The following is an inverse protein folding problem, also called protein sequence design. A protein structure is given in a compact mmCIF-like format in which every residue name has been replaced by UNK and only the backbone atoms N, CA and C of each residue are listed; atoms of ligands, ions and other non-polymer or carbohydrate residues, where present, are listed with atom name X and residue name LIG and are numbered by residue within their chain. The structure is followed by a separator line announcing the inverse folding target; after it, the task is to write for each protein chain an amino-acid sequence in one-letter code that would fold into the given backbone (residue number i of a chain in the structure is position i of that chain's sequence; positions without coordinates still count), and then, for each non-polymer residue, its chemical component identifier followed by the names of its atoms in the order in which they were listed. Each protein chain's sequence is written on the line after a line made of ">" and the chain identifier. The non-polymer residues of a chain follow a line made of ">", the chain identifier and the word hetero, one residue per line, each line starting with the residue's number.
data_IF_112483189688
#
_entry.id   IF_112483189688
#
_cell.length_a   1.000
_cell.length_b   1.000
_cell.length_c   1.000
_cell.angle_alpha   90.00
_cell.angle_beta   90.00
_cell.angle_gamma   90.00
#
_symmetry.space_group_name_H-M   'P 1'
#
loop_
_entity.id
_entity.type
_entity.pdbx_description
1 polymer ?
#
# COMPACT_ATOMS: atom_id res chain seq x y z
N UNK A 1 11.27 -21.75 38.67
CA UNK A 1 12.86 -22.13 37.73
C UNK A 1 13.10 -22.72 36.56
N UNK A 2 12.53 -22.57 35.38
CA UNK A 2 12.53 -23.43 34.30
C UNK A 2 13.71 -23.01 33.38
N UNK A 3 14.43 -23.61 33.01
CA UNK A 3 15.58 -23.46 31.70
C UNK A 3 15.13 -22.68 30.77
N UNK A 4 15.49 -21.36 30.15
CA UNK A 4 15.52 -21.01 29.33
C UNK A 4 17.04 -21.26 28.48
N UNK A 5 16.94 -22.45 28.00
CA UNK A 5 18.26 -22.52 27.14
C UNK A 5 18.03 -21.81 25.62
N UNK A 6 18.51 -20.61 25.83
CA UNK A 6 18.67 -19.99 24.48
C UNK A 6 19.06 -20.62 23.27
N UNK A 7 18.38 -20.70 21.80
CA UNK A 7 18.82 -21.08 20.69
C UNK A 7 19.58 -19.92 20.46
N UNK A 8 20.28 -19.66 19.95
CA UNK A 8 21.08 -18.46 19.33
C UNK A 8 21.63 -18.87 17.98
N UNK A 9 20.48 -18.50 17.45
CA UNK A 9 20.89 -18.52 15.87
C UNK A 9 21.91 -17.93 15.75
N UNK A 10 23.01 -18.62 14.85
CA UNK A 10 24.40 -17.48 14.54
C UNK A 10 24.33 -16.80 13.66
N UNK A 11 23.47 -15.68 13.62
CA UNK A 11 23.07 -14.29 12.63
C UNK A 11 24.39 -14.03 12.75
N UNK A 12 25.45 -14.01 11.33
CA UNK A 12 26.64 -14.37 10.98
C UNK A 12 26.67 -12.47 9.94
N UNK A 13 27.50 -11.59 11.16
CA UNK A 13 27.72 -10.26 11.08
C UNK A 13 28.62 -10.33 10.41
N UNK A 14 28.49 -10.12 9.18
CA UNK A 14 29.30 -10.03 8.07
C UNK A 14 29.82 -8.42 7.79
N UNK A 15 30.99 -8.05 8.56
CA UNK A 15 31.36 -6.48 8.37
C UNK A 15 32.09 -6.56 7.24
N UNK A 16 31.76 -5.25 6.48
CA UNK A 16 32.70 -4.97 5.08
C UNK A 16 32.85 -5.89 4.04
N UNK A 17 32.97 -5.19 3.29
CA UNK A 17 34.37 -4.93 2.24
C UNK A 17 33.95 -6.45 0.53
N UNK A 18 33.27 -6.29 0.15
CA UNK A 18 33.25 -6.98 -1.45
C UNK A 18 31.38 -6.36 -1.80
N UNK A 19 31.02 -5.33 -2.47
CA UNK A 19 30.38 -4.92 -3.16
C UNK A 19 29.74 -6.19 -4.13
N UNK A 20 29.76 -7.30 -3.87
CA UNK A 20 29.19 -7.90 -4.92
C UNK A 20 28.02 -7.31 -5.38
N UNK A 21 28.25 -6.92 -6.78
CA UNK A 21 27.27 -6.32 -7.79
C UNK A 21 25.73 -7.50 -7.41
N UNK A 22 25.14 -7.09 -6.38
CA UNK A 22 24.02 -8.14 -6.12
C UNK A 22 22.97 -7.27 -7.46
N UNK A 23 22.84 -8.30 -8.47
CA UNK A 23 21.83 -8.69 -9.84
C UNK A 23 20.53 -8.19 -8.87
N UNK A 24 19.73 -6.57 -9.54
CA UNK A 24 18.96 -5.85 -8.58
C UNK A 24 17.76 -7.46 -8.23
N UNK A 25 17.21 -7.34 -7.64
CA UNK A 25 15.93 -8.42 -7.84
C UNK A 25 14.88 -7.97 -8.84
N UNK A 26 14.68 -9.10 -9.38
CA UNK A 26 13.50 -8.65 -11.01
C UNK A 26 12.27 -7.84 -10.18
N UNK A 27 11.69 -6.78 -10.96
CA UNK A 27 10.55 -6.32 -9.78
C UNK A 27 9.72 -7.69 -10.36
N UNK A 28 8.33 -7.08 -9.22
CA UNK A 28 7.30 -8.22 -8.87
C UNK A 28 6.47 -7.21 -9.23
N UNK A 29 5.21 -8.30 -9.70
CA UNK A 29 3.99 -8.12 -10.40
C UNK A 29 2.95 -8.38 -8.90
N UNK A 30 2.32 -7.73 -8.27
CA UNK A 30 1.63 -7.63 -7.52
C UNK A 30 0.00 -7.83 -7.59
N UNK A 31 -0.69 -9.33 -7.11
CA UNK A 31 -1.74 -9.27 -7.55
C UNK A 31 -2.65 -9.86 -6.25
N UNK A 32 -4.14 -8.93 -6.23
CA UNK A 32 -4.77 -9.39 -5.09
C UNK A 32 -6.36 -9.90 -5.45
N UNK A 33 -5.90 -11.06 -5.57
CA UNK A 33 -6.86 -12.20 -6.15
C UNK A 33 -8.28 -12.04 -5.00
N UNK A 34 -9.65 -11.66 -5.37
CA UNK A 34 -10.76 -11.82 -4.81
C UNK A 34 -11.60 -13.05 -4.89
N UNK A 35 -10.96 -14.60 -4.13
CA UNK A 35 -11.75 -15.56 -4.54
C UNK A 35 -13.43 -15.55 -3.85
N UNK A 36 -14.24 -15.97 -4.58
CA UNK A 36 -15.42 -16.19 -4.51
C UNK A 36 -16.17 -17.39 -4.30
N UNK A 37 -17.27 -18.07 -3.67
CA UNK A 37 -17.50 -19.62 -3.72
C UNK A 37 -19.01 -19.12 -4.87
N UNK A 38 -20.07 -20.19 -4.72
CA UNK A 38 -21.27 -19.96 -6.11
C UNK A 38 -22.26 -18.92 -5.26
N UNK A 39 -21.81 -18.68 -4.14
CA UNK A 39 -23.05 -18.22 -3.54
C UNK A 39 -22.20 -16.27 -3.58
N UNK A 40 -20.94 -15.63 -4.25
CA UNK A 40 -20.60 -14.83 -3.93
C UNK A 40 -19.73 -14.46 -2.66
N UNK A 41 -19.58 -15.57 -1.55
CA UNK A 41 -19.38 -15.17 -0.49
C UNK A 41 -17.64 -15.47 -0.82
N UNK A 42 -17.16 -14.72 0.25
CA UNK A 42 -15.32 -15.08 0.10
C UNK A 42 -14.70 -16.18 0.74
N UNK A 43 -14.03 -16.55 0.11
CA UNK A 43 -13.35 -17.91 0.42
C UNK A 43 -12.15 -17.29 0.28
N UNK A 44 -11.23 -17.85 2.02
CA UNK A 44 -10.37 -17.47 2.45
C UNK A 44 -9.62 -18.48 3.04
N UNK A 45 -9.68 -19.61 2.47
CA UNK A 45 -9.04 -20.78 3.25
C UNK A 45 -8.01 -21.11 2.09
N UNK A 46 -7.89 -20.57 0.81
CA UNK A 46 -6.54 -21.39 -0.36
C UNK A 46 -5.39 -20.86 0.25
N UNK A 47 -4.85 -21.77 -0.60
CA UNK A 47 -3.16 -22.16 -0.61
C UNK A 47 -2.45 -21.56 -1.85
N UNK A 48 -1.37 -21.11 -1.71
CA UNK A 48 -0.68 -21.04 -3.00
C UNK A 48 -0.54 -22.23 -3.83
N UNK A 49 -0.97 -23.37 -3.73
CA UNK A 49 -0.96 -24.50 -4.07
C UNK A 49 -2.60 -24.35 -5.12
N UNK A 50 -3.38 -23.56 -4.49
CA UNK A 50 -4.58 -23.33 -5.26
C UNK A 50 -4.83 -22.67 -6.49
N UNK A 51 -3.47 -21.49 -6.30
CA UNK A 51 -3.17 -20.48 -7.58
C UNK A 51 -2.48 -21.13 -8.99
N UNK A 52 -2.71 -21.01 -10.10
CA UNK A 52 -1.69 -20.68 -11.18
C UNK A 52 -1.97 -19.37 -12.08
N UNK A 53 -0.64 -19.28 -12.26
CA UNK A 53 -0.48 -17.82 -12.78
C UNK A 53 -0.11 -17.70 -14.04
N UNK A 54 -0.52 -17.11 -15.05
CA UNK A 54 0.57 -17.20 -16.49
C UNK A 54 0.17 -15.91 -16.80
N UNK A 55 1.41 -15.47 -17.53
CA UNK A 55 1.72 -13.91 -17.66
C UNK A 55 2.20 -14.17 -19.60
N UNK A 56 1.19 -13.26 -20.04
CA UNK A 56 1.13 -13.73 -21.64
C UNK A 56 0.94 -15.40 -21.93
N UNK A 57 0.63 -15.78 -21.30
CA UNK A 57 0.37 -17.30 -21.51
C UNK A 57 1.41 -17.95 -20.83
N UNK A 58 2.63 -17.76 -20.17
CA UNK A 58 3.84 -18.70 -19.58
C UNK A 58 3.80 -18.48 -18.27
N UNK A 59 3.62 -19.49 -17.33
CA UNK A 59 3.49 -19.99 -16.10
C UNK A 59 4.52 -19.67 -15.25
N UNK A 60 3.85 -18.41 -14.45
CA UNK A 60 4.50 -18.17 -13.39
C UNK A 60 4.94 -19.12 -11.51
N UNK A 61 5.65 -18.42 -11.49
CA UNK A 61 6.03 -19.25 -9.88
C UNK A 61 5.52 -18.23 -9.08
N UNK A 62 4.71 -18.62 -7.99
CA UNK A 62 4.23 -17.53 -6.55
C UNK A 62 5.48 -17.79 -5.78
N UNK A 63 5.77 -16.21 -5.66
CA UNK A 63 6.95 -15.77 -4.61
C UNK A 63 6.30 -15.82 -3.13
N UNK A 64 5.25 -15.07 -3.30
CA UNK A 64 5.08 -14.11 -2.03
C UNK A 64 3.28 -14.62 -2.11
N UNK A 65 2.68 -15.21 -1.13
CA UNK A 65 1.75 -15.48 -0.61
C UNK A 65 1.15 -15.42 0.27
N UNK A 66 -0.14 -14.73 0.88
CA UNK A 66 -0.68 -13.42 1.80
C UNK A 66 -1.94 -14.42 1.76
N UNK A 67 -2.89 -14.89 2.98
CA UNK A 67 -4.12 -15.08 2.93
C UNK A 67 -4.60 -14.00 3.71
N UNK A 68 -6.25 -12.98 3.27
CA UNK A 68 -6.98 -12.40 3.70
C UNK A 68 -7.06 -12.51 5.52
N UNK A 69 -7.25 -11.78 6.47
CA UNK A 69 -7.33 -12.29 7.97
C UNK A 69 -6.50 -12.23 8.23
N UNK A 70 -5.27 -12.81 7.54
CA UNK A 70 -3.84 -13.39 8.88
C UNK A 70 -3.39 -12.21 9.86
N UNK A 71 -4.01 -12.90 11.05
CA UNK A 71 -3.06 -12.71 12.09
C UNK A 71 -3.84 -11.32 12.97
N UNK A 72 -4.48 -11.71 13.69
CA UNK A 72 -4.40 -10.35 14.86
C UNK A 72 -3.15 -10.78 15.53
N UNK A 73 -2.64 -9.55 15.77
CA UNK A 73 -1.39 -9.37 16.60
C UNK A 73 -1.75 -9.36 18.09
N UNK A 74 -1.00 -10.57 18.77
CA UNK A 74 -1.06 -10.22 20.03
C UNK A 74 -1.16 -9.02 20.78
N UNK A 75 -1.59 -9.12 21.98
CA UNK A 75 -1.54 -7.46 22.76
C UNK A 75 -0.27 -7.00 22.94
N UNK A 76 0.10 -5.96 23.10
CA UNK A 76 1.40 -5.51 23.22
C UNK A 76 1.80 -5.78 24.74
N UNK A 77 3.04 -5.83 24.49
CA UNK A 77 3.96 -5.81 26.12
C UNK A 77 4.07 -4.50 26.79
N UNK A 78 4.43 -3.87 27.55
CA UNK A 78 4.65 -3.11 28.15
C UNK A 78 6.20 -2.66 27.28
N UNK A 79 6.36 -1.11 27.12
CA UNK A 79 7.66 -0.94 26.04
C UNK A 79 7.59 -1.34 24.80
N UNK A 80 6.55 -2.24 24.30
CA UNK A 80 6.85 -3.17 23.17
C UNK A 80 6.03 -2.01 21.92
N UNK A 81 6.39 -1.97 20.68
CA UNK A 81 5.82 -0.75 19.75
C UNK A 81 5.53 -1.87 18.36
N UNK A 82 4.76 -1.68 17.67
CA UNK A 82 4.63 -2.39 16.36
C UNK A 82 4.09 -1.40 15.26
N UNK A 83 4.57 -1.55 14.07
CA UNK A 83 3.77 -1.01 13.18
C UNK A 83 2.45 -1.08 12.46
N UNK A 84 2.34 -2.51 13.38
CA UNK A 84 0.52 -2.99 12.59
C UNK A 84 -0.20 -2.73 14.15
N UNK A 85 -0.93 -1.81 14.39
CA UNK A 85 -1.24 -1.61 15.75
C UNK A 85 -2.39 -2.34 15.55
N UNK A 86 -3.24 -2.87 16.40
CA UNK A 86 -4.28 -3.41 16.40
C UNK A 86 -5.00 -4.38 15.94
N UNK A 87 -3.81 -5.35 15.57
CA UNK A 87 -4.01 -6.38 14.66
C UNK A 87 -5.02 -6.70 13.41
N UNK A 88 -5.16 -5.15 12.74
CA UNK A 88 -6.11 -5.00 11.43
C UNK A 88 -5.60 -6.18 10.35
N UNK A 89 -6.80 -6.60 9.83
CA UNK A 89 -6.47 -7.62 8.37
C UNK A 89 -6.26 -6.56 7.50
N UNK A 90 -4.99 -6.86 7.03
CA UNK A 90 -4.20 -6.05 6.28
C UNK A 90 -5.05 -5.59 4.94
N UNK A 91 -5.68 -4.70 5.08
CA UNK A 91 -6.68 -3.70 4.25
C UNK A 91 -6.84 -2.19 4.40
N UNK A 92 -6.88 -1.59 3.11
CA UNK A 92 -7.01 0.18 3.45
C UNK A 92 -8.18 0.68 2.34
N UNK A 93 -9.21 1.49 2.55
CA UNK A 93 -9.81 2.11 1.44
C UNK A 93 -9.62 3.70 1.85
N UNK A 94 -9.00 4.59 0.75
CA UNK A 94 -9.50 5.81 0.82
C UNK A 94 -10.45 6.04 -0.27
N UNK A 95 -11.62 6.74 0.33
CA UNK A 95 -12.64 7.80 -0.15
C UNK A 95 -11.76 9.44 -1.01
N UNK A 96 -11.71 9.16 -1.70
CA UNK A 96 -11.59 10.44 -2.69
C UNK A 96 -12.58 10.82 -3.49
N UNK A 97 -12.96 12.30 -2.85
CA UNK A 97 -14.19 12.63 -3.34
C UNK A 97 -13.98 14.14 -3.92
N UNK A 98 -14.10 13.89 -5.42
CA UNK A 98 -13.07 14.85 -6.37
C UNK A 98 -14.04 15.83 -6.90
N UNK A 99 -14.26 16.93 -6.05
CA UNK A 99 -15.60 18.24 -6.66
C UNK A 99 -14.66 18.76 -7.56
N UNK A 100 -13.52 19.12 -7.79
CA UNK A 100 -12.89 19.53 -8.96
C UNK A 100 -13.80 18.84 -9.98
N UNK A 101 -14.06 17.88 -10.48
CA UNK A 101 -14.17 17.02 -11.48
C UNK A 101 -16.20 16.74 -11.33
N UNK A 102 -16.75 16.60 -9.80
CA UNK A 102 -17.86 16.38 -9.79
C UNK A 102 -18.59 17.63 -10.41
N UNK A 103 -19.85 17.54 -10.97
CA UNK A 103 -20.86 18.59 -10.97
C UNK A 103 -21.59 18.99 -10.39
N UNK A 104 -22.15 19.70 -9.80
CA UNK A 104 -23.30 20.54 -8.92
C UNK A 104 -24.65 19.40 -8.07
N UNK A 105 -25.07 18.67 -9.69
CA UNK A 105 -26.31 18.41 -9.59
C UNK A 105 -26.71 17.16 -8.55
N UNK A 106 -25.22 16.61 -8.69
CA UNK A 106 -25.07 15.05 -8.37
C UNK A 106 -24.20 15.05 -6.87
N UNK A 107 -23.67 15.76 -6.68
CA UNK A 107 -22.44 16.05 -5.55
C UNK A 107 -23.97 16.03 -4.04
N UNK A 108 -24.81 16.69 -3.88
CA UNK A 108 -25.69 16.65 -2.87
C UNK A 108 -26.21 15.44 -2.49
N UNK A 109 -26.34 14.74 -3.52
CA UNK A 109 -26.74 13.08 -3.34
C UNK A 109 -25.74 12.35 -3.13
N UNK A 110 -24.78 12.48 -3.39
CA UNK A 110 -23.31 11.55 -3.21
C UNK A 110 -22.97 11.72 -2.14
N UNK A 111 -22.84 13.20 -1.27
CA UNK A 111 -22.34 13.56 -0.19
C UNK A 111 -22.98 12.96 1.02
N UNK A 112 -24.50 12.85 0.89
CA UNK A 112 -25.86 12.19 1.88
C UNK A 112 -25.74 10.92 1.59
N UNK A 113 -25.48 10.11 0.80
CA UNK A 113 -25.56 8.90 0.31
C UNK A 113 -24.15 8.41 1.26
N UNK A 114 -22.61 8.96 0.83
CA UNK A 114 -21.17 8.79 1.74
C UNK A 114 -21.30 9.14 3.17
N UNK A 115 -22.30 10.42 3.60
CA UNK A 115 -22.44 10.44 5.34
C UNK A 115 -22.92 8.86 6.08
N UNK A 116 -24.26 8.59 5.36
CA UNK A 116 -24.92 7.54 5.94
C UNK A 116 -24.62 6.34 5.85
N UNK A 117 -23.51 6.01 4.72
CA UNK A 117 -22.99 4.65 4.19
C UNK A 117 -21.89 4.63 5.21
N UNK A 118 -20.65 5.18 5.80
CA UNK A 118 -19.27 5.18 5.69
C UNK A 118 -20.20 4.40 7.52
N UNK A 119 -20.57 5.30 8.09
CA UNK A 119 -20.66 4.75 9.84
C UNK A 119 -21.38 3.26 9.95
N UNK A 120 -21.83 2.47 8.61
CA UNK A 120 -22.50 1.65 8.87
C UNK A 120 -21.37 0.13 8.43
N UNK A 121 -20.14 0.49 7.93
CA UNK A 121 -19.06 -0.33 7.49
C UNK A 121 -18.71 -0.83 8.82
N UNK A 122 -18.58 -2.03 8.43
CA UNK A 122 -17.97 -3.45 9.94
C UNK A 122 -16.16 -2.60 9.79
N UNK A 123 -15.49 -2.30 8.93
CA UNK A 123 -14.37 -2.29 8.81
C UNK A 123 -14.20 -0.73 8.49
N UNK A 124 -15.20 -0.12 9.35
CA UNK A 124 -15.31 1.84 9.36
C UNK A 124 -13.54 2.50 9.54
N UNK A 125 -13.17 1.62 10.52
CA UNK A 125 -11.71 1.93 11.37
C UNK A 125 -10.82 2.03 9.91
N UNK A 126 -10.53 1.57 8.99
CA UNK A 126 -9.97 1.51 8.09
C UNK A 126 -10.50 1.93 6.73
N UNK A 127 -11.18 2.93 7.15
CA UNK A 127 -11.46 3.80 5.76
C UNK A 127 -10.82 5.19 5.88
N UNK A 128 -10.74 5.93 5.10
CA UNK A 128 -9.83 7.02 4.89
C UNK A 128 -10.87 8.02 3.97
N UNK A 129 -10.70 9.23 4.66
CA UNK A 129 -11.75 10.36 3.46
C UNK A 129 -10.61 11.57 3.54
N UNK A 130 -10.89 11.59 1.83
CA UNK A 130 -10.18 13.06 1.38
C UNK A 130 -11.04 13.39 0.46
N UNK A 131 -11.30 14.95 0.37
CA UNK A 131 -11.91 15.92 -0.78
C UNK A 131 -11.20 16.45 -1.59
N UNK A 132 -11.09 16.40 -2.97
CA UNK A 132 -10.56 17.25 -3.92
C UNK A 132 -10.76 17.85 -4.11
N UNK A 133 -10.56 19.05 -3.84
CA UNK A 133 -11.28 20.81 -3.54
C UNK A 133 -11.05 21.06 -5.09
N UNK A 134 -12.32 22.62 -4.97
CA UNK A 134 -12.47 22.89 -6.39
C UNK A 134 -11.14 23.59 -6.66
N UNK A 135 -9.84 24.65 -6.05
CA UNK A 135 -9.11 24.82 -6.12
C UNK A 135 -7.52 23.82 -6.61
N UNK A 136 -8.19 22.08 -7.07
CA UNK A 136 -7.39 21.43 -7.03
C UNK A 136 -6.56 20.70 -5.70
N UNK A 137 -6.72 21.40 -4.61
CA UNK A 137 -6.29 21.06 -2.80
C UNK A 137 -6.64 19.45 -2.68
N UNK A 138 -6.05 19.07 -1.73
CA UNK A 138 -6.56 17.80 -1.38
C UNK A 138 -7.29 18.28 0.42
N UNK A 139 -8.32 18.07 0.72
CA UNK A 139 -8.71 18.39 2.00
C UNK A 139 -8.66 17.09 2.88
N UNK A 140 -8.02 16.51 3.74
CA UNK A 140 -8.09 15.35 4.57
C UNK A 140 -9.50 15.77 5.63
N UNK A 141 -10.22 14.71 5.35
CA UNK A 141 -11.73 14.48 6.26
C UNK A 141 -10.77 13.84 7.47
N UNK A 142 -9.96 12.48 7.32
CA UNK A 142 -9.78 11.28 7.60
C UNK A 142 -8.41 10.89 7.25
N UNK A 143 -7.42 11.59 7.31
CA UNK A 143 -6.23 11.30 6.97
C UNK A 143 -5.49 10.08 7.45
N UNK A 144 -4.60 9.11 6.76
CA UNK A 144 -4.41 8.40 7.60
C UNK A 144 -2.93 8.81 8.38
N UNK A 145 -3.01 8.65 9.33
CA UNK A 145 -2.29 9.11 10.53
C UNK A 145 -2.13 7.99 11.44
N UNK A 146 -0.46 7.72 11.27
CA UNK A 146 -0.12 6.49 11.99
C UNK A 146 0.18 6.62 13.72
N UNK A 147 -0.26 7.78 14.08
CA UNK A 147 -0.88 8.30 15.64
C UNK A 147 -2.32 7.69 15.88
N UNK A 148 -3.19 7.62 14.75
CA UNK A 148 -4.39 6.85 14.70
C UNK A 148 -3.92 5.66 15.31
N UNK A 149 -4.71 5.57 16.66
CA UNK A 149 -4.63 3.95 16.69
C UNK A 149 -5.91 3.03 16.20
N UNK A 150 -6.33 3.46 15.18
CA UNK A 150 -7.42 2.78 14.44
C UNK A 150 -8.64 2.79 15.68
N UNK A 151 -9.85 2.47 15.22
CA UNK A 151 -10.75 2.77 15.64
C UNK A 151 -12.06 3.19 15.28
N UNK A 152 -13.38 3.53 15.40
CA UNK A 152 -14.46 4.04 15.08
C UNK A 152 -14.79 5.67 15.60
N UNK A 153 -13.75 6.07 16.64
CA UNK A 153 -13.61 6.91 17.40
C UNK A 153 -14.33 8.40 16.11
N UNK A 154 -13.90 8.24 15.26
CA UNK A 154 -13.65 9.14 14.12
C UNK A 154 -15.16 9.62 13.72
N UNK A 155 -15.73 8.33 13.31
CA UNK A 155 -17.16 8.63 12.97
C UNK A 155 -18.44 9.52 13.74
N UNK A 156 -17.96 9.53 15.35
CA UNK A 156 -18.94 10.37 15.82
C UNK A 156 -18.97 12.15 15.72
N UNK A 157 -17.48 12.46 14.64
CA UNK A 157 -17.37 13.30 14.11
C UNK A 157 -17.06 13.86 13.01
N UNK A 158 -17.42 12.76 12.06
CA UNK A 158 -17.33 12.46 10.48
C UNK A 158 -18.58 13.65 9.81
N UNK A 159 -19.63 13.41 10.38
CA UNK A 159 -20.95 14.36 9.62
C UNK A 159 -20.66 16.01 10.17
N UNK A 160 -19.95 16.39 10.73
CA UNK A 160 -19.57 17.55 10.90
C UNK A 160 -18.33 18.29 10.27
N UNK A 161 -17.47 17.15 10.46
CA UNK A 161 -16.05 17.25 9.46
C UNK A 161 -16.36 17.32 8.19
N UNK A 162 -17.59 16.59 7.51
CA UNK A 162 -17.79 16.51 5.87
C UNK A 162 -18.36 17.50 5.95
N UNK A 163 -19.33 18.20 6.25
CA UNK A 163 -20.79 18.74 6.65
C UNK A 163 -20.22 20.47 5.95
N UNK A 164 -19.06 20.34 7.49
CA UNK A 164 -18.28 21.64 7.23
C UNK A 164 -17.42 22.08 6.47
N UNK A 165 -16.69 20.99 6.01
CA UNK A 165 -15.98 20.94 4.76
C UNK A 165 -16.43 20.98 2.88
N UNK A 166 -17.54 20.56 3.09
CA UNK A 166 -18.23 20.92 2.03
C UNK A 166 -19.45 22.70 1.53
N UNK A 167 -19.88 22.72 2.82
CA UNK A 167 -19.67 24.16 2.93
C UNK A 167 -18.28 24.85 2.38
N UNK A 168 -17.40 24.66 3.11
CA UNK A 168 -16.00 25.66 2.45
C UNK A 168 -16.00 25.34 1.12
N UNK A 169 -16.18 24.33 0.54
CA UNK A 169 -15.94 23.92 -1.01
C UNK A 169 -17.53 24.55 -1.93
N UNK A 170 -18.52 24.47 -1.37
CA UNK A 170 -19.50 25.38 -2.19
C UNK A 170 -19.16 27.13 -1.83
N UNK A 171 -18.65 27.70 -0.77
CA UNK A 171 -18.16 28.98 -0.56
C UNK A 171 -17.10 29.13 -1.54
N UNK A 172 -16.45 28.50 -1.94
CA UNK A 172 -15.44 28.56 -2.42
C UNK A 172 -15.53 28.72 -4.24
N UNK A 173 -14.71 29.71 -4.72
CA UNK A 173 -14.85 29.49 -6.22
C UNK A 173 -13.90 28.97 -7.14
N UNK A 174 -14.78 28.14 -8.03
CA UNK A 174 -14.12 27.34 -8.98
C UNK A 174 -12.65 27.95 -9.42
N UNK A 175 -11.79 27.77 -9.16
CA UNK A 175 -10.16 28.31 -10.18
C UNK A 175 -10.35 28.26 -11.29
N UNK A 176 -10.23 29.23 -12.11
CA UNK A 176 -10.04 29.30 -13.69
C UNK A 176 -9.67 28.21 -14.47
N UNK A 177 -9.12 26.98 -13.94
CA UNK A 177 -8.46 25.67 -14.39
C UNK A 177 -8.70 25.22 -15.55
N UNK A 178 -7.95 25.18 -16.47
CA UNK A 178 -8.50 24.29 -17.70
C UNK A 178 -7.91 23.12 -17.51
N UNK A 179 -8.64 22.69 -18.60
CA UNK A 179 -8.70 21.07 -18.51
C UNK A 179 -7.61 20.17 -18.31
N UNK A 180 -6.12 20.85 -18.76
CA UNK A 180 -4.88 19.86 -18.69
C UNK A 180 -4.88 20.38 -17.06
N UNK A 181 -5.01 21.44 -16.74
CA UNK A 181 -4.51 21.63 -15.24
C UNK A 181 -5.26 21.00 -14.39
N UNK A 182 -7.02 20.85 -14.89
CA UNK A 182 -7.90 19.74 -13.49
C UNK A 182 -7.26 18.66 -13.49
N UNK A 183 -6.61 17.97 -14.68
CA UNK A 183 -6.37 16.70 -15.10
C UNK A 183 -5.03 16.65 -14.57
N UNK A 184 -4.22 17.00 -14.08
CA UNK A 184 -2.66 17.19 -13.78
C UNK A 184 -2.84 17.04 -12.20
N UNK A 185 -3.72 17.97 -11.59
CA UNK A 185 -4.08 18.51 -10.42
C UNK A 185 -4.74 17.10 -9.98
N UNK A 186 -5.97 16.56 -10.24
CA UNK A 186 -6.39 15.53 -9.86
C UNK A 186 -5.48 13.91 -9.95
N UNK A 187 -4.47 13.73 -10.58
CA UNK A 187 -3.56 12.72 -10.96
C UNK A 187 -2.75 12.66 -9.92
N UNK A 188 -2.33 14.14 -9.71
CA UNK A 188 -1.27 14.39 -8.50
C UNK A 188 -1.89 14.21 -7.58
N UNK A 189 -2.92 14.51 -7.18
CA UNK A 189 -3.99 13.94 -5.58
C UNK A 189 -3.88 12.59 -5.42
N UNK A 190 -4.60 12.20 -6.47
CA UNK A 190 -4.29 10.50 -6.48
C UNK A 190 -3.45 9.90 -6.14
N UNK A 191 -2.30 10.08 -6.83
CA UNK A 191 -0.50 10.04 -6.18
C UNK A 191 -0.03 10.31 -5.05
N UNK A 192 -0.54 11.37 -4.24
CA UNK A 192 -0.90 11.70 -3.10
C UNK A 192 -1.30 10.63 -1.92
N UNK A 193 -2.61 10.40 -2.23
CA UNK A 193 -3.12 9.39 -1.35
C UNK A 193 -3.03 8.30 -1.42
N UNK A 194 -2.32 7.63 -2.96
CA UNK A 194 -1.80 6.55 -3.20
C UNK A 194 -0.37 6.24 -2.28
N UNK A 195 0.40 7.66 -2.28
CA UNK A 195 1.59 7.22 -1.41
C UNK A 195 1.31 6.42 0.31
N UNK A 196 0.22 7.80 0.59
CA UNK A 196 0.08 7.41 1.37
C UNK A 196 -0.36 6.12 2.28
N UNK A 197 -1.50 5.36 1.14
CA UNK A 197 -2.13 4.57 0.99
C UNK A 197 -0.72 3.40 1.14
N UNK A 198 -0.09 3.41 0.11
CA UNK A 198 1.31 2.28 0.30
C UNK A 198 1.93 1.86 1.51
N UNK A 199 2.14 3.13 2.58
CA UNK A 199 2.56 2.80 3.95
C UNK A 199 1.59 1.73 4.59
N UNK A 200 0.37 1.66 4.38
CA UNK A 200 -0.83 0.47 5.31
C UNK A 200 -0.55 -1.08 4.44
N UNK A 201 -0.33 -2.13 5.24
CA UNK A 201 -0.39 -3.08 4.68
C UNK A 201 -1.45 -3.50 3.79
N UNK A 202 -1.28 -4.68 3.45
CA UNK A 202 -2.62 -5.37 2.61
C UNK A 202 -2.85 -4.49 1.27
N UNK A 203 -4.06 -5.04 0.80
CA UNK A 203 -4.81 -4.50 -0.41
C UNK A 203 -5.32 -3.09 -0.06
N UNK A 204 -4.88 -2.12 -0.81
CA UNK A 204 -5.63 -0.82 -0.59
C UNK A 204 -6.44 -0.68 -1.90
N UNK A 205 -7.26 0.18 -1.13
CA UNK A 205 -7.98 0.91 -2.63
C UNK A 205 -8.42 2.43 -2.32
N UNK A 206 -8.60 2.95 -3.84
CA UNK A 206 -9.02 4.68 -3.94
C UNK A 206 -10.61 4.24 -4.44
N UNK A 207 -11.52 4.97 -3.62
CA UNK A 207 -12.63 5.17 -3.99
C UNK A 207 -12.54 6.43 -4.89
N UNK A 208 -12.47 6.70 -6.32
CA UNK A 208 -12.62 7.69 -6.55
C UNK A 208 -13.99 8.31 -7.10
N UNK A 209 -14.46 9.02 -6.48
CA UNK A 209 -15.97 9.43 -6.82
C UNK A 209 -15.80 10.42 -7.54
N UNK A 210 -16.12 10.94 -8.71
CA UNK A 210 -16.03 11.91 -9.83
C UNK A 210 -16.88 11.79 -11.01
N UNK A 211 -17.25 12.51 -11.59
CA UNK A 211 -18.24 12.93 -12.67
C UNK A 211 -17.58 13.49 -14.19
N UNK A 212 -16.39 13.33 -14.16
CA UNK A 212 -15.81 13.26 -15.45
C UNK A 212 -14.40 12.96 -15.03
N UNK A 213 -13.85 11.39 -16.17
CA UNK A 213 -12.59 11.30 -16.04
C UNK A 213 -11.76 13.13 -16.71
N UNK A 214 -10.51 13.80 -15.86
CA UNK A 214 -10.48 14.97 -16.65
C UNK A 214 -9.79 14.18 -18.03
N UNK A 215 -10.00 14.25 -18.82
CA UNK A 215 -9.57 13.12 -19.84
C UNK A 215 -8.75 14.37 -20.48
N UNK A 216 -7.32 14.18 -21.24
CA UNK A 216 -6.49 14.22 -21.62
C UNK A 216 -7.43 13.91 -22.74
N UNK A 217 -8.31 14.26 -23.63
CA UNK A 217 -8.74 13.79 -25.16
C UNK A 217 -8.32 14.61 -25.83
N UNK A 218 -8.33 13.63 -27.07
CA UNK A 218 -8.54 13.91 -28.60
C UNK A 218 -8.14 15.22 -29.02
N UNK A 219 -8.47 16.72 -28.19
CA UNK A 219 -8.76 17.88 -28.49
C UNK A 219 -7.39 18.97 -27.73
N UNK A 220 -6.55 17.86 -26.88
CA UNK A 220 -5.55 19.06 -26.06
C UNK A 220 -4.35 17.91 -26.98
N UNK A 221 -3.69 18.80 -27.10
CA UNK A 221 -2.12 18.66 -26.99
C UNK A 221 -1.59 18.01 -25.74
N UNK A 222 -1.71 16.56 -25.80
CA UNK A 222 -0.27 15.71 -25.63
C UNK A 222 0.56 15.86 -26.29
N UNK A 223 0.98 17.00 -26.84
CA UNK A 223 1.65 16.84 -27.95
C UNK A 223 1.30 16.57 -29.12
N UNK A 224 -0.19 16.32 -29.68
CA UNK A 224 -0.72 15.90 -30.28
C UNK A 224 -1.09 14.39 -31.08
N UNK A 225 -0.55 13.41 -30.45
CA UNK A 225 0.05 12.07 -30.57
C UNK A 225 -1.02 11.48 -29.47
N UNK A 226 -1.93 10.71 -29.66
CA UNK A 226 -2.93 9.41 -28.67
C UNK A 226 -2.25 8.99 -28.47
N UNK A 227 -1.12 8.33 -28.45
CA UNK A 227 -0.02 7.28 -27.86
C UNK A 227 0.19 7.73 -26.56
N UNK A 228 0.62 9.55 -26.62
CA UNK A 228 0.85 9.97 -25.53
C UNK A 228 -0.04 10.35 -24.36
N UNK A 229 -1.17 10.50 -24.74
CA UNK A 229 -2.36 10.51 -23.77
C UNK A 229 -2.00 9.42 -23.28
N UNK A 230 -2.87 8.15 -23.81
CA UNK A 230 -3.19 6.65 -23.54
C UNK A 230 -1.78 6.17 -22.69
N UNK A 231 -0.63 6.83 -22.90
CA UNK A 231 0.68 6.46 -22.47
C UNK A 231 0.77 7.07 -20.66
N UNK A 232 -0.05 8.46 -21.13
CA UNK A 232 0.29 9.14 -19.49
C UNK A 232 -0.92 8.30 -18.53
N UNK A 233 -2.20 7.89 -18.80
CA UNK A 233 -2.93 7.52 -17.87
C UNK A 233 -2.25 6.19 -17.66
N UNK A 234 -2.13 5.17 -18.31
CA UNK A 234 -1.15 4.00 -18.47
C UNK A 234 -0.10 4.24 -17.12
N UNK A 235 1.02 5.33 -17.24
CA UNK A 235 2.14 5.71 -16.49
C UNK A 235 1.38 5.73 -15.00
N UNK A 236 0.61 6.63 -14.57
CA UNK A 236 -0.22 6.96 -13.81
C UNK A 236 -1.03 5.34 -13.31
N UNK A 237 -1.29 4.83 -13.83
CA UNK A 237 -2.19 3.53 -13.53
C UNK A 237 -0.88 2.54 -13.04
N UNK A 238 0.24 2.65 -13.83
CA UNK A 238 1.94 1.62 -13.55
C UNK A 238 1.83 2.32 -11.82
N UNK A 239 2.09 3.25 -11.45
CA UNK A 239 2.80 4.28 -10.57
C UNK A 239 1.97 3.89 -9.57
N UNK A 240 0.54 3.93 -9.64
CA UNK A 240 -0.51 3.64 -8.71
C UNK A 240 -0.42 2.27 -8.22
N UNK A 241 -0.61 1.40 -9.51
CA UNK A 241 -0.62 0.11 -9.34
C UNK A 241 0.92 -0.46 -8.75
N UNK A 242 2.06 -0.11 -8.98
CA UNK A 242 3.34 -0.74 -7.92
C UNK A 242 3.19 -0.36 -7.38
N UNK A 243 2.69 0.60 -6.26
CA UNK A 243 2.41 1.12 -4.59
C UNK A 243 1.44 -0.18 -4.38
N UNK A 244 0.23 -1.27 -5.04
CA UNK A 244 -0.20 -1.69 -4.64
C UNK A 244 -1.68 -1.30 -4.69
N UNK A 245 -2.07 -0.18 -4.85
CA UNK A 245 -3.06 0.27 -4.79
C UNK A 245 -4.02 0.48 -6.14
N UNK A 246 -5.63 -0.03 -5.77
CA UNK A 246 -6.25 -0.48 -6.91
C UNK A 246 -7.17 1.12 -6.83
N UNK A 247 -7.34 1.87 -8.02
CA UNK A 247 -8.48 2.58 -7.86
C UNK A 247 -10.03 2.24 -8.81
N UNK A 248 -10.53 2.47 -7.50
CA UNK A 248 -12.24 1.98 -8.08
C UNK A 248 -13.05 3.10 -8.73
N UNK A 249 -12.79 3.93 -9.53
CA UNK A 249 -13.45 4.78 -9.96
C UNK A 249 -15.08 4.99 -10.03
N UNK A 250 -15.90 5.61 -9.48
CA UNK A 250 -17.14 5.72 -9.19
C UNK A 250 -17.77 6.90 -9.84
N UNK A 251 -18.50 6.72 -10.64
CA UNK A 251 -18.69 7.95 -12.06
C UNK A 251 -20.54 8.17 -11.23
N UNK A 252 -20.31 9.22 -10.30
CA UNK A 252 -21.69 9.92 -10.26
C UNK A 252 -22.99 10.42 -11.33
N UNK A 253 -22.60 10.76 -12.57
CA UNK A 253 -23.73 11.85 -13.14
C UNK A 253 -24.61 10.14 -14.01
N UNK A 254 -24.85 9.35 -13.63
CA UNK A 254 -25.95 8.33 -14.58
C UNK A 254 -25.16 8.39 -15.60
N UNK A 255 -25.51 8.27 -16.76
CA UNK A 255 -25.05 7.44 -18.32
C UNK A 255 -23.86 8.72 -18.73
N UNK A 256 -22.63 7.66 -17.94
CA UNK A 256 -21.09 8.07 -18.56
C UNK A 256 -21.43 8.45 -20.40
N UNK A 257 -20.52 9.06 -21.19
CA UNK A 257 -20.27 9.26 -22.54
C UNK A 257 -19.23 7.61 -22.53
N UNK A 258 -19.46 7.15 -23.79
CA UNK A 258 -18.71 6.31 -24.32
C UNK A 258 -16.54 6.49 -23.76
N UNK A 259 -16.68 7.75 -24.14
CA UNK A 259 -14.91 8.24 -24.15
C UNK A 259 -14.69 8.14 -22.56
N UNK A 260 -15.83 8.83 -21.36
CA UNK A 260 -15.52 8.74 -19.82
C UNK A 260 -15.43 7.63 -19.54
N UNK A 261 -16.30 6.64 -19.93
CA UNK A 261 -16.06 5.43 -19.48
C UNK A 261 -15.06 4.42 -20.05
N UNK A 262 -14.85 4.27 -20.97
CA UNK A 262 -13.28 4.02 -20.94
C UNK A 262 -12.08 4.10 -20.67
N UNK A 263 -11.98 5.20 -20.10
CA UNK A 263 -11.00 6.10 -19.28
C UNK A 263 -10.49 5.62 -18.22
N UNK A 264 -11.98 5.65 -17.31
CA UNK A 264 -12.22 5.06 -16.13
C UNK A 264 -12.59 3.87 -15.80
N UNK A 265 -13.08 3.02 -16.80
CA UNK A 265 -12.41 1.40 -17.06
C UNK A 265 -11.04 1.13 -17.28
N UNK A 266 -10.05 1.83 -18.22
CA UNK A 266 -8.69 1.51 -18.31
C UNK A 266 -7.88 2.00 -16.91
N UNK A 267 -8.04 2.74 -16.09
CA UNK A 267 -8.02 2.99 -14.71
C UNK A 267 -8.02 1.76 -14.06
N UNK A 268 -9.43 1.71 -13.45
CA UNK A 268 -9.42 0.31 -12.60
C UNK A 268 -9.07 -0.88 -12.92
N UNK A 269 -9.09 -1.27 -14.34
CA UNK A 269 -8.51 -2.61 -14.86
C UNK A 269 -6.87 -2.67 -15.09
N UNK A 270 -5.93 -1.48 -14.52
CA UNK A 270 -4.71 -1.22 -14.94
C UNK A 270 -4.40 -1.64 -13.38
N UNK A 271 -4.99 -0.89 -12.79
CA UNK A 271 -4.61 -0.75 -10.82
C UNK A 271 -5.08 -1.67 -10.05
N UNK A 272 -5.78 -2.53 -11.08
CA UNK A 272 -7.01 -4.21 -10.31
C UNK A 272 -7.61 -3.96 -9.94
N UNK A 273 -8.78 -2.65 -10.08
CA UNK A 273 -9.72 -1.78 -9.41
C UNK A 273 -11.22 -2.53 -10.26
N UNK A 274 -12.14 -2.05 -9.86
CA UNK A 274 -13.62 -1.51 -10.59
C UNK A 274 -14.27 -0.42 -10.74
N UNK A 275 -14.33 -0.48 -12.15
CA UNK A 275 -15.26 1.16 -12.28
C UNK A 275 -16.64 1.34 -12.27
N UNK A 276 -17.24 1.60 -11.34
CA UNK A 276 -18.55 1.54 -11.19
C UNK A 276 -19.72 2.96 -11.68
N UNK A 277 -20.88 2.72 -12.10
CA UNK A 277 -21.91 3.18 -12.98
C UNK A 277 -22.62 2.96 -12.54
N UNK A 278 -23.98 3.82 -12.24
CA UNK A 278 -25.53 3.61 -11.72
C UNK A 278 -25.80 3.11 -10.65
N UNK A 279 -24.90 2.84 -9.91
CA UNK A 279 -24.72 2.34 -8.69
C UNK A 279 -25.64 3.14 -7.57
N UNK A 280 -25.70 2.40 -6.18
CA UNK A 280 -25.71 3.44 -5.18
C UNK A 280 -24.20 3.19 -4.93
N UNK A 281 -23.85 5.03 -4.16
CA UNK A 281 -22.42 5.01 -3.27
C UNK A 281 -22.17 4.46 -2.10
N UNK A 282 -23.36 3.48 -1.39
CA UNK A 282 -23.77 3.30 -0.66
C UNK A 282 -23.16 1.66 -0.74
N UNK A 283 -23.75 1.01 -1.94
CA UNK A 283 -23.22 -0.18 -1.89
C UNK A 283 -22.01 -0.34 -2.52
N UNK A 284 -21.51 0.32 -3.32
CA UNK A 284 -20.33 0.40 -3.94
C UNK A 284 -18.95 0.43 -2.99
N UNK A 285 -18.96 1.46 -1.71
CA UNK A 285 -18.36 1.79 -0.68
C UNK A 285 -18.16 0.52 0.09
N UNK A 286 -19.18 -0.42 0.48
CA UNK A 286 -19.55 -1.48 1.09
C UNK A 286 -18.91 -2.03 0.38
N UNK A 287 -19.07 -3.18 -1.09
CA UNK A 287 -18.24 -3.95 -1.61
C UNK A 287 -16.63 -3.92 -1.98
N UNK A 288 -16.56 -2.14 -2.20
CA UNK A 288 -14.97 -2.13 -2.06
C UNK A 288 -14.14 -2.29 -0.91
N UNK A 289 -14.72 -2.39 0.31
CA UNK A 289 -14.30 -2.32 1.72
C UNK A 289 -14.50 -3.79 1.95
N UNK A 290 -15.53 -4.64 1.18
CA UNK A 290 -15.56 -6.13 1.74
C UNK A 290 -14.33 -6.86 1.03
N UNK A 291 -14.42 -6.07 -0.68
CA UNK A 291 -13.34 -6.94 -1.64
C UNK A 291 -11.83 -6.46 -0.89
N UNK A 292 -11.25 -5.58 -0.57
CA UNK A 292 -10.37 -5.21 0.21
C UNK A 292 -9.88 -6.27 1.23
N UNK A 293 -10.79 -6.56 2.06
CA UNK A 293 -10.77 -7.35 3.28
C UNK A 293 -10.36 -8.68 3.18
N UNK A 294 -10.84 -8.74 1.92
CA UNK A 294 -10.85 -10.50 1.49
C UNK A 294 -9.96 -10.70 0.08
N UNK A 295 -8.76 -9.79 -0.37
CA UNK A 295 -8.02 -10.23 -0.83
C UNK A 295 -7.39 -11.06 -0.77
N UNK A 296 -6.83 -12.18 -1.61
CA UNK A 296 -5.20 -12.44 -1.25
C UNK A 296 -4.00 -11.48 -2.03
N UNK A 297 -2.92 -11.81 -1.28
CA UNK A 297 -2.05 -11.24 -1.85
C UNK A 297 -1.05 -11.93 -2.55
N UNK A 298 -0.51 -12.23 -3.36
CA UNK A 298 0.33 -12.83 -4.07
C UNK A 298 1.27 -11.86 -5.15
N UNK A 299 2.77 -12.25 -5.20
CA UNK A 299 3.05 -11.80 -5.87
C UNK A 299 3.88 -12.58 -6.47
N UNK A 300 4.71 -12.25 -7.85
CA UNK A 300 5.59 -13.00 -9.08
C UNK A 300 6.73 -12.39 -9.73
N UNK A 301 7.76 -12.73 -10.75
CA UNK A 301 8.85 -12.00 -10.62
C UNK A 301 8.68 -12.46 -12.02
N UNK A 302 8.17 -11.96 -12.96
CA UNK A 302 8.56 -12.04 -14.76
C UNK A 302 9.81 -12.36 -14.97
N UNK A 303 9.72 -12.76 -15.77
CA UNK A 303 11.56 -12.12 -16.87
C UNK A 303 11.81 -11.43 -16.93
N UNK A 304 13.52 -10.86 -17.16
CA UNK A 304 13.78 -9.34 -16.83
C UNK A 304 13.27 -8.88 -18.39
N UNK A 305 13.27 -9.64 -19.55
CA UNK A 305 12.52 -9.21 -21.02
C UNK A 305 11.12 -8.78 -21.03
N UNK A 306 10.25 -9.34 -20.17
CA UNK A 306 9.02 -9.05 -20.16
C UNK A 306 8.82 -7.84 -19.87
N UNK A 307 9.55 -6.92 -19.26
CA UNK A 307 9.43 -5.35 -18.86
C UNK A 307 9.99 -4.72 -20.05
N UNK A 308 8.98 -4.81 -21.27
CA UNK A 308 8.80 -4.09 -22.57
C UNK A 308 8.07 -2.67 -23.12
N UNK A 309 7.61 -2.19 -22.19
CA UNK A 309 6.59 -1.43 -22.29
C UNK A 309 5.17 -1.79 -23.04
N UNK A 310 4.96 -2.50 -22.45
CA UNK A 310 3.43 -3.55 -23.86
C UNK A 310 2.63 -3.62 -22.30
N UNK A 311 1.23 -3.75 -22.99
CA UNK A 311 0.08 -4.56 -21.85
C UNK A 311 0.32 -5.91 -21.83
N UNK A 312 0.62 -6.54 -20.85
CA UNK A 312 1.04 -7.94 -20.49
C UNK A 312 -0.37 -8.71 -19.87
N UNK A 313 -0.99 -9.46 -20.67
CA UNK A 313 -2.27 -10.40 -20.19
C UNK A 313 -2.09 -11.29 -19.06
N UNK A 314 -2.50 -11.11 -17.71
CA UNK A 314 -1.83 -11.73 -16.63
C UNK A 314 -3.59 -13.09 -16.74
N UNK A 315 -3.22 -14.72 -16.38
CA UNK A 315 -4.48 -14.67 -16.49
C UNK A 315 -4.41 -15.87 -15.01
N UNK A 316 -5.06 -15.92 -13.87
CA UNK A 316 -5.05 -16.12 -12.81
C UNK A 316 -5.94 -17.24 -12.52
N UNK A 317 -6.05 -18.15 -12.47
CA UNK A 317 -7.07 -19.77 -12.09
C UNK A 317 -6.62 -20.21 -10.90
N UNK A 318 -8.13 -20.51 -10.20
CA UNK A 318 -7.74 -21.21 -9.03
C UNK A 318 -8.23 -22.61 -9.45
N UNK A 319 -7.78 -23.99 -8.70
CA UNK A 319 -7.74 -25.34 -8.87
C UNK A 319 -9.01 -25.99 -8.21
N UNK A 320 -9.47 -24.89 -7.41
CA UNK A 320 -10.32 -25.41 -6.26
C UNK A 320 -11.84 -25.48 -7.55
N UNK A 321 -12.89 -26.51 -7.18
CA UNK A 321 -13.55 -26.37 -8.15
C UNK A 321 -14.73 -25.37 -7.31
N UNK A 322 -16.09 -24.67 -7.89
CA UNK A 322 -16.69 -23.99 -7.68
C UNK A 322 -16.40 -22.57 -6.62
N UNK A 323 -15.11 -22.28 -7.33
CA UNK A 323 -14.48 -20.45 -7.00
C UNK A 323 -13.81 -19.88 -8.11
N UNK A 324 -14.08 -18.27 -8.24
CA UNK A 324 -14.57 -18.10 -8.96
C UNK A 324 -13.21 -16.87 -8.56
N UNK A 325 -12.37 -15.81 -9.34
CA UNK A 325 -11.42 -15.36 -9.06
C UNK A 325 -12.10 -13.82 -9.43
N UNK A 326 -11.64 -13.10 -8.92
CA UNK A 326 -11.38 -11.12 -9.27
C UNK A 326 -10.56 -11.12 -8.97
N UNK A 327 -9.43 -10.50 -10.06
CA UNK A 327 -8.50 -10.03 -10.02
C UNK A 327 -8.17 -9.05 -11.53
N UNK A 328 -6.83 -8.54 -11.27
CA UNK A 328 -6.44 -7.69 -12.52
C UNK A 328 -5.96 -8.70 -13.49
N UNK A 329 -6.40 -8.48 -15.00
CA UNK A 329 -6.24 -9.08 -15.90
C UNK A 329 -4.50 -8.79 -16.93
N UNK A 330 -4.39 -7.63 -16.55
CA UNK A 330 -3.82 -6.95 -17.05
C UNK A 330 -2.39 -5.81 -16.64
N UNK A 331 -1.00 -5.67 -16.96
CA UNK A 331 -0.13 -4.84 -16.53
C UNK A 331 -0.11 -3.87 -17.30
N UNK A 332 0.82 -2.87 -17.31
CA UNK A 332 2.57 -2.44 -18.49
C UNK A 332 3.15 -2.11 -17.80
N UNK A 333 3.81 -3.28 -18.36
CA UNK A 333 5.17 -3.34 -18.34
C UNK A 333 6.19 -2.67 -18.30
N UNK A 334 6.47 -1.46 -17.65
CA UNK A 334 7.17 -0.75 -17.53
C UNK A 334 8.58 -1.03 -17.27
N UNK A 335 9.93 -1.17 -17.94
CA UNK A 335 10.94 -1.41 -17.46
C UNK A 335 11.17 -0.01 -16.55
N UNK A 336 12.03 -0.56 -14.95
CA UNK A 336 12.76 0.24 -14.48
C UNK A 336 14.51 0.19 -15.32
N UNK A 337 14.51 1.53 -15.39
CA UNK A 337 15.86 1.77 -16.03
C UNK A 337 17.00 2.37 -14.93
N UNK A 338 16.50 2.26 -13.15
CA UNK A 338 17.24 2.75 -12.40
C UNK A 338 18.23 1.73 -11.84
N UNK A 339 19.46 2.10 -11.27
CA UNK A 339 20.62 0.93 -10.69
C UNK A 339 19.49 0.62 -9.76
N UNK A 340 19.73 -0.68 -9.40
CA UNK A 340 19.31 -1.58 -7.92
C UNK A 340 19.65 -0.59 -6.80
N UNK A 341 20.97 0.04 -6.36
CA UNK A 341 21.23 0.87 -5.79
C UNK A 341 20.34 1.92 -5.39
N UNK A 342 20.42 2.55 -6.31
CA UNK A 342 19.56 3.96 -6.59
C UNK A 342 17.84 3.29 -5.95
N UNK A 343 17.53 2.59 -6.62
CA UNK A 343 16.18 1.98 -5.81
C UNK A 343 16.13 1.49 -4.26
N UNK A 344 16.95 0.98 -4.39
CA UNK A 344 16.94 0.59 -2.85
C UNK A 344 16.99 1.60 -1.64
N UNK A 345 18.35 2.38 -2.01
CA UNK A 345 18.31 4.05 -1.47
C UNK A 345 17.08 4.69 -1.62
N UNK A 346 16.66 5.49 -2.81
CA UNK A 346 15.24 5.39 -2.91
C UNK A 346 13.50 5.27 -1.67
N UNK A 347 13.74 3.83 -1.85
CA UNK A 347 12.82 3.02 -0.82
C UNK A 347 13.13 3.17 0.62
N UNK A 348 14.54 2.85 0.63
CA UNK A 348 14.90 3.36 2.48
C UNK A 348 14.36 4.90 2.60
N UNK A 349 15.36 5.76 1.83
CA UNK A 349 14.64 7.06 1.81
C UNK A 349 13.56 7.31 2.22
N UNK A 350 12.67 7.03 1.63
CA UNK A 350 11.31 7.26 1.51
C UNK A 350 10.22 7.05 2.90
N UNK A 351 10.89 5.71 3.05
CA UNK A 351 10.58 4.93 3.99
C UNK A 351 10.58 5.76 5.84
N UNK A 352 12.10 6.38 5.39
CA UNK A 352 12.81 6.76 6.71
C UNK A 352 12.32 8.58 6.86
N UNK A 353 11.50 8.89 6.19
CA UNK A 353 11.16 10.17 5.90
C UNK A 353 10.02 10.80 6.01
N UNK A 354 9.35 9.36 5.52
CA UNK A 354 7.37 9.49 5.73
C UNK A 354 6.89 9.64 7.22
N UNK A 355 6.18 10.45 7.35
CA UNK A 355 5.41 10.74 8.68
C UNK A 355 5.00 9.76 9.38
N UNK A 356 4.38 8.55 8.49
CA UNK A 356 3.94 7.05 8.89
C UNK A 356 4.60 6.01 8.72
N UNK A 357 4.27 5.11 9.51
CA UNK A 357 4.97 4.47 9.46
C UNK A 357 4.70 3.19 8.39
N UNK A 358 5.69 2.46 7.87
CA UNK A 358 5.85 1.33 6.72
C UNK A 358 5.49 0.06 7.11
N UNK A 359 3.87 -0.29 6.48
CA UNK A 359 3.89 -1.59 7.22
C UNK A 359 3.78 -2.85 6.09
N UNK A 360 4.60 -2.61 5.16
CA UNK A 360 4.82 -3.73 4.44
C UNK A 360 5.13 -4.65 5.00
N UNK A 361 6.59 -4.85 5.87
CA UNK A 361 7.11 -6.05 6.72
C UNK A 361 6.47 -5.44 8.03
N UNK A 362 5.87 -6.60 8.54
CA UNK A 362 5.27 -6.47 10.00
C UNK A 362 6.46 -6.44 11.35
N UNK A 363 6.55 -5.27 12.19
CA UNK A 363 7.98 -5.23 13.60
C UNK A 363 7.24 -5.36 14.47
N UNK A 364 7.65 -6.03 15.32
CA UNK A 364 7.66 -5.62 16.19
C UNK A 364 8.98 -5.09 17.55
N UNK A 365 8.98 -4.29 18.11
CA UNK A 365 10.19 -3.77 18.78
C UNK A 365 9.87 -3.83 20.25
N UNK A 366 10.49 -4.36 21.08
CA UNK A 366 10.52 -4.51 22.12
C UNK A 366 11.99 -3.35 22.52
N UNK A 367 11.52 -2.44 24.02
CA UNK A 367 12.73 -1.29 24.31
C UNK A 367 12.50 -1.25 26.04
N UNK A 368 14.42 -1.73 26.20
CA UNK A 368 14.59 -1.39 27.43
C UNK A 368 15.77 -0.91 27.68
N UNK A 369 16.01 -0.07 28.95
CA UNK A 369 16.70 0.20 29.00
C UNK A 369 18.90 -0.50 28.94
N UNK A 370 19.50 0.29 28.31
CA UNK A 370 20.75 -0.25 28.36
C UNK A 370 21.59 0.46 29.13
N UNK A 371 23.21 0.41 28.92
CA UNK A 371 24.24 0.64 29.95
C UNK A 371 24.88 2.02 29.44
N UNK A 372 24.16 2.59 27.88
CA UNK A 372 24.67 3.62 27.37
C UNK A 372 23.67 3.98 25.86
N UNK A 373 22.54 4.03 26.65
CA UNK A 373 20.92 3.93 25.73
C UNK A 373 20.36 3.00 25.74
N UNK A 374 19.43 2.77 24.90
CA UNK A 374 18.65 1.58 24.70
C UNK A 374 18.81 0.27 24.43
N UNK A 375 18.62 -0.80 24.51
CA UNK A 375 18.16 -2.14 24.29
C UNK A 375 17.29 -2.00 23.19
N UNK A 376 16.81 -2.76 22.29
CA UNK A 376 16.06 -2.76 20.75
C UNK A 376 16.32 -4.15 20.97
N UNK A 377 14.88 -4.99 21.18
CA UNK A 377 14.98 -6.44 20.59
C UNK A 377 13.46 -6.28 19.50
N UNK A 378 13.68 -6.50 18.09
CA UNK A 378 13.26 -6.41 16.96
C UNK A 378 13.24 -7.90 16.71
N UNK A 379 11.50 -8.38 16.15
CA UNK A 379 10.90 -8.93 15.26
C UNK A 379 10.85 -8.41 14.20
N UNK A 380 10.48 -9.59 13.44
CA UNK A 380 10.55 -9.47 11.79
C UNK A 380 9.49 -10.55 11.51
N UNK A 381 8.15 -10.10 10.81
CA UNK A 381 7.17 -11.19 10.56
C UNK A 381 8.02 -11.90 9.27
N UNK A 382 8.21 -13.19 9.23
CA UNK A 382 8.95 -14.17 8.02
C UNK A 382 7.77 -14.32 6.70
N UNK A 383 6.70 -14.35 7.14
CA UNK A 383 5.79 -14.16 6.29
C UNK A 383 5.55 -13.15 4.95
N UNK A 384 6.21 -11.57 5.02
CA UNK A 384 6.76 -10.04 4.76
C UNK A 384 7.69 -10.38 3.70
N UNK A 385 8.53 -11.49 4.18
CA UNK A 385 10.46 -11.28 3.73
C UNK A 385 9.95 -12.37 2.13
N UNK A 386 10.62 -12.36 1.22
CA UNK A 386 11.12 -13.09 -0.36
C UNK A 386 12.19 -13.80 -0.07
N UNK A 387 11.84 -15.46 1.33
CA UNK A 387 13.09 -15.87 1.38
C UNK A 387 12.84 -17.12 0.34
N UNK A 388 13.73 -17.50 -0.81
CA UNK A 388 14.04 -18.76 -1.51
C UNK A 388 14.75 -19.76 -1.05
N UNK A 389 13.92 -20.99 -1.44
CA UNK A 389 14.29 -22.06 -0.99
C UNK A 389 15.54 -22.30 -2.15
N UNK A 390 16.79 -22.64 -1.26
CA UNK A 390 18.01 -22.97 -1.93
C UNK A 390 18.85 -24.26 -1.29
N UNK A 391 18.96 -25.73 -2.10
CA UNK A 391 20.24 -26.29 -1.68
C UNK A 391 18.94 -26.80 0.07
N UNK A 392 17.67 -26.86 0.26
CA UNK A 392 17.48 -27.32 1.06
C UNK A 392 17.10 -26.21 2.51
N UNK A 393 17.49 -24.93 2.12
CA UNK A 393 17.45 -23.89 3.67
C UNK A 393 16.46 -22.53 2.34
N UNK A 394 15.87 -21.90 2.82
CA UNK A 394 15.27 -20.55 3.04
C UNK A 394 16.34 -19.31 2.91
N UNK A 395 16.67 -18.75 2.01
CA UNK A 395 18.09 -17.52 1.90
C UNK A 395 17.02 -16.51 1.56
N UNK A 396 17.81 -15.39 2.33
CA UNK A 396 17.01 -14.04 1.79
C UNK A 396 18.00 -13.06 2.45
N UNK A 397 17.93 -11.65 2.02
CA UNK A 397 18.57 -10.29 2.53
C UNK A 397 17.91 -9.27 2.69
N UNK A 398 18.22 -8.66 3.94
CA UNK A 398 17.48 -7.55 4.72
C UNK A 398 18.85 -6.21 4.67
N UNK A 399 17.95 -5.08 4.21
CA UNK A 399 18.97 -4.01 4.88
C UNK A 399 17.75 -3.19 5.96
N UNK A 400 18.54 -2.85 7.50
CA UNK A 400 18.04 -2.37 8.20
C UNK A 400 18.82 -0.96 8.60
N UNK A 401 17.86 0.10 8.58
CA UNK A 401 18.32 1.40 9.14
C UNK A 401 17.64 2.12 10.17
N UNK A 402 18.79 2.76 11.27
CA UNK A 402 18.14 2.84 12.34
C UNK A 402 18.49 4.62 12.36
N UNK A 403 17.53 5.50 12.25
CA UNK A 403 17.66 6.74 12.60
C UNK A 403 17.17 7.41 13.97
N UNK A 404 18.34 7.90 14.53
CA UNK A 404 17.82 8.94 15.39
C UNK A 404 16.82 10.43 14.78
N UNK A 405 16.04 10.36 16.12
CA UNK A 405 14.97 11.91 15.51
C UNK A 405 15.25 12.44 17.37
N UNK A 406 15.11 14.17 16.49
CA UNK A 406 14.95 14.91 17.74
C UNK A 406 13.72 15.51 17.89
N UNK A 407 13.38 16.15 18.65
CA UNK A 407 12.13 17.56 18.45
C UNK A 407 11.71 17.52 17.32
N UNK A 408 10.33 18.20 17.18
CA UNK A 408 9.81 18.25 15.95
C UNK A 408 9.89 19.98 16.04
N UNK A 409 10.39 21.03 15.10
CA UNK A 409 10.73 22.25 15.46
C UNK A 409 9.11 22.57 14.92
N UNK A 410 8.48 23.42 15.26
CA UNK A 410 7.78 24.33 14.88
C UNK A 410 5.84 23.38 15.45
N UNK A 411 4.67 24.71 15.79
CA UNK A 411 3.85 24.53 15.73
C UNK A 411 2.68 23.71 14.94
N UNK A 412 3.06 23.40 13.93
CA UNK A 412 2.20 23.36 12.36
C UNK A 412 2.14 21.53 12.66
N UNK A 413 0.67 21.13 12.60
CA UNK A 413 0.96 19.73 12.11
C UNK A 413 1.38 19.48 10.93
N UNK A 414 2.53 18.27 11.00
CA UNK A 414 2.82 17.87 9.63
C UNK A 414 4.86 18.29 9.56
N UNK A 415 5.33 18.51 10.90
CA UNK A 415 6.62 18.70 10.97
C UNK A 415 7.10 17.75 11.15
N UNK A 416 7.90 16.88 10.40
CA UNK A 416 8.66 15.71 10.90
C UNK A 416 10.09 16.40 11.57
N UNK A 417 10.18 14.84 12.46
CA UNK A 417 11.39 14.99 13.52
C UNK A 417 12.47 15.35 12.91
N UNK A 418 13.89 15.89 13.36
CA UNK A 418 14.60 16.60 12.62
C UNK A 418 15.63 15.19 12.90
N UNK A 419 16.67 14.45 11.84
CA UNK A 419 17.60 13.29 12.05
C UNK A 419 18.63 14.14 12.83
N UNK A 420 19.04 13.42 13.72
CA UNK A 420 20.41 13.91 14.68
C UNK A 420 21.21 12.86 14.10
N UNK A 421 22.57 13.16 13.17
CA UNK A 421 23.60 12.71 12.69
C UNK A 421 23.41 11.69 11.45
N UNK A 422 23.96 10.52 11.16
CA UNK A 422 23.87 9.91 9.86
C UNK A 422 23.09 8.49 10.42
N UNK A 423 22.19 8.19 9.32
CA UNK A 423 21.46 6.75 9.99
C UNK A 423 22.40 5.66 10.01
N UNK A 424 22.54 4.49 10.71
CA UNK A 424 23.23 3.70 11.13
C UNK A 424 22.56 2.80 9.90
N UNK A 425 23.40 1.78 9.10
CA UNK A 425 22.79 0.76 8.00
C UNK A 425 23.36 -0.32 8.51
N UNK A 426 22.98 -1.23 8.68
CA UNK A 426 23.33 -2.59 8.80
C UNK A 426 22.14 -3.78 7.80
N UNK A 427 23.10 -4.79 7.05
CA UNK A 427 22.76 -5.50 5.87
C UNK A 427 22.76 -7.04 6.68
N UNK A 428 21.63 -7.69 6.88
CA UNK A 428 21.77 -8.72 7.32
C UNK A 428 21.48 -10.10 5.94
N UNK A 429 22.28 -11.51 6.12
CA UNK A 429 21.60 -12.25 5.12
C UNK A 429 21.31 -13.27 5.86
N UNK A 430 20.05 -14.06 5.29
CA UNK A 430 18.99 -15.14 6.48
C UNK A 430 19.59 -16.23 5.47
N UNK A 431 19.99 -17.27 5.89
CA UNK A 431 19.87 -19.05 5.67
C UNK A 431 19.76 -19.55 6.67
N UNK A 432 18.11 -20.03 6.39
CA UNK A 432 17.19 -20.76 7.51
C UNK A 432 17.34 -22.02 7.26
N UNK A 433 17.42 -23.30 7.97
CA UNK A 433 17.07 -24.76 7.90
C UNK A 433 15.22 -24.57 7.78
N UNK A 434 14.98 -25.84 7.13
CA UNK A 434 13.63 -25.95 7.10
C UNK A 434 12.91 -25.65 8.64
N UNK A 435 13.24 -26.26 9.67
CA UNK A 435 13.13 -26.20 10.86
C UNK A 435 13.07 -24.88 11.32
N UNK A 436 13.93 -24.39 11.19
CA UNK A 436 14.32 -22.38 11.57
C UNK A 436 12.96 -21.39 10.99
N UNK A 437 12.91 -21.80 9.63
CA UNK A 437 11.85 -21.35 8.90
C UNK A 437 10.70 -21.59 9.66
N UNK A 438 10.39 -22.99 10.12
CA UNK A 438 8.90 -23.31 10.44
C UNK A 438 9.03 -22.35 11.95
N UNK A 439 9.73 -22.65 12.53
CA UNK A 439 9.59 -21.89 13.90
C UNK A 439 9.58 -20.21 13.79
N UNK A 440 10.35 -19.55 12.57
CA UNK A 440 10.46 -18.48 12.84
C UNK A 440 9.39 -17.96 12.10
N UNK A 441 8.44 -18.22 11.30
CA UNK A 441 6.61 -18.33 10.55
C UNK A 441 5.72 -17.99 11.69
N UNK A 442 6.69 -18.63 12.96
CA UNK A 442 5.45 -19.18 14.25
C UNK A 442 5.81 -17.46 15.29
N UNK A 443 7.10 -17.49 15.44
CA UNK A 443 7.40 -16.36 16.23
C UNK A 443 8.01 -14.90 15.71
N UNK A 444 8.19 -14.70 14.35
CA UNK A 444 9.25 -13.97 13.51
C UNK A 444 10.97 -14.24 14.08
N UNK A 445 11.73 -13.54 12.88
CA UNK A 445 12.74 -13.50 13.19
C UNK A 445 13.20 -12.41 13.92
N UNK A 446 13.80 -12.62 15.54
CA UNK A 446 14.42 -12.17 16.06
C UNK A 446 15.96 -11.19 16.25
N UNK A 447 15.92 -10.07 16.26
CA UNK A 447 17.12 -9.60 16.30
C UNK A 447 17.44 -8.26 17.49
N UNK A 448 18.32 -8.30 18.13
CA UNK A 448 18.51 -7.31 19.33
C UNK A 448 20.09 -6.92 19.26
N UNK A 449 19.88 -5.44 19.52
CA UNK A 449 21.01 -4.91 20.29
C UNK A 449 21.34 -3.79 20.73
N UNK A 450 21.98 -3.63 21.36
CA UNK A 450 22.34 -1.98 22.54
C UNK A 450 22.41 -0.87 20.90
N UNK A 451 21.83 0.58 21.50
CA UNK A 451 21.53 1.77 20.26
C UNK A 451 21.88 2.99 21.68
N UNK A 452 23.39 3.45 21.35
CA UNK A 452 23.56 4.63 22.16
C UNK A 452 22.74 5.22 21.38
N UNK A 453 21.96 6.52 22.53
CA UNK A 453 21.47 7.56 22.40
C UNK A 453 21.75 8.76 23.13
N UNK A 454 21.65 9.69 22.26
CA UNK A 454 22.03 11.11 23.10
C UNK A 454 21.04 12.22 23.67
N UNK A 455 21.42 12.78 24.10
CA UNK A 455 20.39 13.58 25.03
C UNK A 455 19.25 14.49 24.39
N UNK A 456 19.79 14.87 23.33
CA UNK A 456 18.82 15.33 21.69
C UNK A 456 17.60 14.18 21.18
N UNK A 457 18.21 12.75 21.36
CA UNK A 457 17.30 12.15 20.99
C UNK A 457 15.90 11.71 21.62
N UNK A 458 14.91 11.96 20.49
CA UNK A 458 13.26 11.80 21.21
C UNK A 458 12.91 10.62 21.15
N UNK A 459 13.33 10.04 19.81
CA UNK A 459 12.47 8.94 18.88
C UNK A 459 13.85 8.20 18.28
N UNK A 460 13.77 7.20 17.91
CA UNK A 460 14.27 6.11 17.10
C UNK A 460 13.42 5.68 15.79
N UNK A 461 13.77 5.95 14.56
CA UNK A 461 13.03 5.00 13.50
C UNK A 461 13.96 4.07 13.14
N UNK A 462 13.24 2.59 13.48
CA UNK A 462 13.51 1.86 12.85
C UNK A 462 12.95 0.91 11.24
N UNK A 463 13.43 1.04 10.32
CA UNK A 463 13.48 0.70 8.80
C UNK A 463 13.60 -0.28 8.34
N UNK A 464 13.05 -1.65 8.07
CA UNK A 464 13.73 -2.70 7.66
C UNK A 464 13.39 -2.90 6.07
N UNK A 465 13.68 -3.12 5.18
CA UNK A 465 13.47 -3.64 3.62
C UNK A 465 14.18 -4.82 3.73
N UNK A 466 13.21 -5.47 2.51
CA UNK A 466 13.44 -6.68 2.13
C UNK A 466 14.33 -6.58 0.73
N UNK A 467 15.24 -6.74 0.47
CA UNK A 467 16.38 -6.35 -0.65
C UNK A 467 15.78 -7.34 -2.29
N UNK A 468 14.89 -8.61 -1.38
CA UNK A 468 14.72 -9.10 -2.83
C UNK A 468 13.43 -8.57 -3.49
N UNK A 469 12.62 -8.05 -2.66
CA UNK A 469 11.75 -7.01 -3.02
C UNK A 469 11.53 -5.90 -3.15
N UNK A 470 12.24 -5.16 -2.65
CA UNK A 470 12.48 -3.54 -2.39
C UNK A 470 10.97 -3.17 -1.64
N UNK A 471 10.95 -3.77 -0.84
CA UNK A 471 9.50 -3.29 0.20
C UNK A 471 10.22 -2.96 1.63
#
# INVERSE_FOLDING_TARGET
>A
MSRFAGLCAALSLVASGLWAQAIAPPPLVWLYPLALDSKEQPVTDLTAADFKIADQGKAQTILLFRRPGAKTSAALEPHEYTNRPGGIAPHAVAILFDLLNEGDANRLDTWHGLAKSIPELESAEQVYFYLLNLDGGLVPIRPIDPRDAGGAAWLGKFDKELNKAMEHANLARPAGLDREDRAKRTYHQLEVVSNQLATLPGRRDIVWITNMMPAITNSTPCGGDWVECGLYVAHMAVTLGHDGVAVNPYYSSGVAQPTVSYDLDQMALLTGGHAYYLQDIREVVKEVARTAGNSYEIAYAPSAESWDNKFHKIRVACERKGVKLQVKERYYALPDTRAAGDRQKETLDAANQRPSDSAGIGLRVNVSPAAKGIHLGIRMDVADLLLREQNGKFAGALTMVLSDLGASAGSAAGLLPRPIGDPSVSNFSLDLTKEQYGTMMAEGIPISFDHPIGDAVRRVRVVVMDRGTNQ
#
